data_IF_763635188181
#
_entry.id   IF_763635188181
#
_cell.length_a   1.000
_cell.length_b   1.000
_cell.length_c   1.000
_cell.angle_alpha   90.00
_cell.angle_beta   90.00
_cell.angle_gamma   90.00
#
_symmetry.space_group_name_H-M   'P 1'
#
loop_
_entity.id
_entity.type
_entity.pdbx_description
1 polymer ?
#
# COMPACT_ATOMS: atom_id res chain seq x y z
N UNK A 1 64.75 11.65 35.62
CA UNK A 1 64.68 11.70 33.98
C UNK A 1 64.26 10.87 33.38
N UNK A 2 64.17 9.69 34.13
CA UNK A 2 63.40 8.39 33.01
C UNK A 2 62.29 8.38 33.01
N UNK A 3 61.15 8.70 34.07
CA UNK A 3 59.81 8.27 34.49
C UNK A 3 59.15 9.35 33.21
N UNK A 4 59.50 10.68 33.09
CA UNK A 4 59.15 11.40 32.54
C UNK A 4 59.17 11.32 30.64
N UNK A 5 60.15 11.09 29.91
CA UNK A 5 60.18 10.19 28.71
C UNK A 5 59.43 8.61 28.33
N UNK A 6 58.98 8.15 29.99
CA UNK A 6 58.47 6.77 29.24
C UNK A 6 56.96 7.55 29.23
N UNK A 7 56.27 8.60 30.41
CA UNK A 7 54.99 8.61 30.40
C UNK A 7 54.22 9.85 28.98
N UNK A 8 55.79 10.26 28.38
CA UNK A 8 55.18 11.13 27.10
C UNK A 8 55.07 10.13 25.88
N UNK A 9 55.82 9.06 25.91
CA UNK A 9 55.81 7.84 25.21
C UNK A 9 53.99 7.38 24.79
N UNK A 10 53.65 7.00 26.21
CA UNK A 10 52.62 6.71 26.49
C UNK A 10 51.30 7.22 26.08
N UNK A 11 51.67 8.55 26.28
CA UNK A 11 50.44 9.88 25.67
C UNK A 11 50.71 10.07 24.76
N UNK A 12 51.17 9.78 23.86
CA UNK A 12 51.56 9.96 22.16
C UNK A 12 50.75 8.93 21.55
N UNK A 13 51.07 7.71 21.78
CA UNK A 13 50.54 6.16 21.70
C UNK A 13 48.99 6.23 21.65
N UNK A 14 48.69 6.73 23.03
CA UNK A 14 47.36 7.01 22.98
C UNK A 14 46.75 7.51 22.32
N UNK A 15 47.27 9.28 21.37
CA UNK A 15 46.67 10.30 20.87
C UNK A 15 46.77 9.65 19.32
N UNK A 16 47.55 8.63 18.98
CA UNK A 16 47.76 8.10 17.91
C UNK A 16 47.04 7.07 17.30
N UNK A 17 46.73 6.00 18.48
CA UNK A 17 45.30 5.65 18.51
C UNK A 17 44.24 5.72 18.53
N UNK A 18 44.01 7.32 19.14
CA UNK A 18 42.65 7.92 19.21
C UNK A 18 42.25 8.42 17.80
N UNK A 19 42.97 8.74 16.99
CA UNK A 19 43.06 9.09 15.42
C UNK A 19 42.91 9.15 14.56
N UNK A 20 43.72 7.62 15.01
CA UNK A 20 42.97 6.41 14.00
C UNK A 20 41.85 5.95 13.88
N UNK A 21 41.37 5.69 15.47
CA UNK A 21 39.93 5.12 15.55
C UNK A 21 38.88 6.06 15.50
N UNK A 22 39.20 7.27 15.40
CA UNK A 22 38.01 8.65 14.61
C UNK A 22 38.21 8.44 13.16
N UNK A 23 39.34 8.22 12.54
CA UNK A 23 39.08 7.93 11.11
C UNK A 23 38.42 6.48 10.60
N UNK A 24 39.05 5.83 11.16
CA UNK A 24 38.39 4.06 10.39
C UNK A 24 36.76 4.27 11.18
N UNK A 25 36.40 4.91 12.63
CA UNK A 25 34.84 5.53 12.60
C UNK A 25 34.32 6.07 11.43
N UNK A 26 34.81 6.86 11.26
CA UNK A 26 34.20 8.21 9.69
C UNK A 26 34.36 7.08 8.81
N UNK A 27 35.07 6.02 8.06
CA UNK A 27 34.91 5.49 7.04
C UNK A 27 33.94 4.56 7.48
N UNK A 28 33.98 3.99 8.19
CA UNK A 28 32.99 2.94 8.63
C UNK A 28 31.66 3.45 8.59
N UNK A 29 31.54 4.63 9.34
CA UNK A 29 30.35 5.39 9.08
C UNK A 29 30.16 5.76 7.99
N UNK A 30 30.69 6.30 6.88
CA UNK A 30 30.54 6.99 5.80
C UNK A 30 29.91 5.18 4.79
N UNK A 31 30.93 4.56 4.75
CA UNK A 31 31.03 3.20 4.00
C UNK A 31 29.21 2.55 4.60
N UNK A 32 29.00 2.56 5.53
CA UNK A 32 27.76 2.30 6.19
C UNK A 32 26.67 2.89 5.78
N UNK A 33 26.70 4.15 5.79
CA UNK A 33 25.70 5.42 5.20
C UNK A 33 25.27 5.03 3.52
N UNK A 34 26.37 5.16 2.66
CA UNK A 34 26.45 4.33 1.45
C UNK A 34 25.60 2.67 1.42
N UNK A 35 26.07 2.14 1.88
CA UNK A 35 25.07 0.66 2.03
C UNK A 35 23.94 0.85 2.79
N UNK A 36 23.55 1.97 3.22
CA UNK A 36 22.27 2.03 3.84
C UNK A 36 21.27 2.71 2.42
N UNK A 37 22.10 3.75 1.62
CA UNK A 37 21.22 4.51 1.19
C UNK A 37 20.72 3.35 -0.42
N UNK A 38 21.83 2.28 -0.54
CA UNK A 38 21.86 1.27 -1.36
C UNK A 38 20.84 0.18 -1.46
N UNK A 39 20.56 -0.32 0.18
CA UNK A 39 19.87 -1.32 0.72
C UNK A 39 18.56 -0.41 0.47
N UNK A 40 18.24 1.03 0.81
CA UNK A 40 16.87 1.67 0.75
C UNK A 40 16.42 1.48 -0.47
N UNK A 41 17.45 1.86 -1.93
CA UNK A 41 17.18 1.95 -3.36
C UNK A 41 16.62 0.75 -3.37
N UNK A 42 17.39 -0.51 -3.26
CA UNK A 42 16.48 -2.01 -3.75
C UNK A 42 15.63 -2.33 -2.74
N UNK A 43 14.97 -1.76 -1.27
CA UNK A 43 13.76 -1.95 -1.16
C UNK A 43 12.66 -1.72 -1.49
N UNK A 44 12.72 0.06 -1.78
CA UNK A 44 12.17 0.17 -2.88
C UNK A 44 11.72 0.16 -4.30
N UNK A 45 12.96 -0.18 -4.75
CA UNK A 45 12.43 -1.00 -5.81
C UNK A 45 11.42 -2.61 -5.90
N UNK A 46 12.07 -3.16 -4.58
CA UNK A 46 11.19 -4.59 -4.26
C UNK A 46 9.65 -4.01 -4.01
N UNK A 47 9.27 -3.29 -3.08
CA UNK A 47 8.34 -2.80 -2.80
C UNK A 47 7.15 -2.44 -4.01
N UNK A 48 8.03 -1.40 -5.29
CA UNK A 48 7.21 -1.33 -6.40
C UNK A 48 7.09 -2.64 -7.26
N UNK A 49 7.47 -3.75 -7.24
CA UNK A 49 7.16 -4.74 -7.70
C UNK A 49 6.07 -6.00 -6.97
N UNK A 50 4.89 -5.03 -6.74
CA UNK A 50 3.98 -4.72 -6.34
C UNK A 50 3.24 -6.06 -5.94
N UNK A 51 3.11 -7.30 -7.15
CA UNK A 51 2.86 -8.79 -7.08
C UNK A 51 4.03 -9.48 -6.31
N UNK A 52 5.09 -8.90 -6.62
CA UNK A 52 6.17 -9.87 -5.83
C UNK A 52 6.67 -9.64 -4.33
N UNK A 53 6.13 -8.21 -4.16
CA UNK A 53 6.18 -8.14 -3.02
C UNK A 53 5.33 -8.46 -1.73
N UNK A 54 3.66 -8.71 -2.49
CA UNK A 54 2.89 -9.13 -2.11
C UNK A 54 3.15 -10.65 -1.49
N UNK A 55 3.13 -11.52 -2.97
CA UNK A 55 3.72 -13.02 -2.80
C UNK A 55 4.23 -13.13 -1.46
N UNK A 56 5.60 -12.60 -1.55
CA UNK A 56 6.54 -12.87 -0.05
C UNK A 56 6.41 -12.65 0.71
N UNK A 57 5.16 -11.67 1.43
CA UNK A 57 4.52 -11.35 2.33
C UNK A 57 3.66 -11.99 2.56
N UNK A 58 2.77 -12.59 1.61
CA UNK A 58 2.05 -14.05 2.11
C UNK A 58 2.55 -15.12 2.12
N UNK A 59 3.39 -15.55 1.92
CA UNK A 59 4.10 -16.79 2.12
C UNK A 59 5.24 -16.76 3.22
N UNK A 60 5.31 -15.34 3.76
CA UNK A 60 5.65 -15.34 5.09
C UNK A 60 4.37 -15.49 6.38
N UNK A 61 3.53 -14.95 6.12
CA UNK A 61 2.55 -14.51 7.13
C UNK A 61 2.02 -15.84 7.39
N UNK A 62 1.72 -17.09 6.13
CA UNK A 62 1.05 -17.72 5.80
C UNK A 62 1.98 -19.37 6.63
N UNK A 63 2.97 -19.20 6.44
CA UNK A 63 3.94 -20.22 7.39
C UNK A 63 4.21 -19.75 8.78
N UNK A 64 3.97 -18.70 9.00
CA UNK A 64 3.71 -18.71 10.16
C UNK A 64 2.50 -18.75 11.14
N UNK A 65 1.67 -17.92 10.42
CA UNK A 65 0.06 -18.69 10.64
C UNK A 65 0.11 -20.17 10.95
N UNK A 66 0.54 -20.78 9.95
CA UNK A 66 0.45 -22.16 10.21
C UNK A 66 1.14 -23.03 11.27
N UNK A 67 1.92 -22.50 11.32
CA UNK A 67 3.03 -22.79 12.58
C UNK A 67 2.34 -22.68 13.94
N UNK A 68 1.29 -21.53 13.90
CA UNK A 68 0.77 -21.21 15.34
C UNK A 68 -0.65 -22.29 15.45
N UNK A 69 -1.32 -22.55 14.52
CA UNK A 69 -2.42 -23.24 14.65
C UNK A 69 -1.88 -24.60 14.37
N UNK A 70 -1.24 -25.26 13.61
CA UNK A 70 -0.58 -26.67 13.96
C UNK A 70 0.63 -26.92 15.21
N UNK A 71 0.25 -26.74 16.38
CA UNK A 71 0.64 -27.04 17.78
C UNK A 71 1.58 -28.32 17.40
N UNK A 72 0.86 -29.21 17.27
CA UNK A 72 1.24 -30.81 17.73
C UNK A 72 1.86 -31.63 16.49
N UNK A 73 2.35 -31.02 15.12
CA UNK A 73 3.19 -31.96 14.36
C UNK A 73 4.94 -31.79 14.73
N UNK A 74 5.62 -32.85 14.48
CA UNK A 74 7.04 -33.40 15.33
C UNK A 74 8.07 -32.53 14.03
N UNK A 75 8.91 -31.99 14.59
CA UNK A 75 9.62 -30.36 13.95
C UNK A 75 10.42 -31.29 12.85
N UNK A 76 10.66 -32.08 12.50
CA UNK A 76 11.82 -32.82 11.04
C UNK A 76 10.58 -33.12 9.76
N UNK A 77 9.39 -33.13 9.97
CA UNK A 77 8.50 -33.46 9.11
C UNK A 77 7.75 -32.18 8.60
N UNK A 78 7.77 -30.60 9.70
CA UNK A 78 6.89 -29.84 9.85
C UNK A 78 7.50 -28.60 8.98
N UNK A 79 8.62 -28.43 8.36
CA UNK A 79 9.03 -27.54 7.79
C UNK A 79 8.19 -27.77 6.03
N UNK A 80 8.32 -28.88 5.51
CA UNK A 80 8.41 -29.30 4.20
C UNK A 80 6.48 -29.18 3.86
N UNK A 81 5.62 -29.89 4.83
CA UNK A 81 4.25 -29.50 4.69
C UNK A 81 4.07 -28.01 5.17
N UNK A 82 4.35 -27.31 5.91
CA UNK A 82 4.14 -25.92 6.33
C UNK A 82 4.58 -25.04 4.76
N UNK A 83 5.64 -25.34 4.12
CA UNK A 83 5.62 -24.41 2.90
C UNK A 83 4.54 -25.02 1.95
N UNK A 84 4.60 -25.79 1.60
CA UNK A 84 3.66 -27.29 0.14
C UNK A 84 2.28 -26.09 1.04
N UNK A 85 1.95 -26.29 1.80
CA UNK A 85 0.46 -25.82 2.14
C UNK A 85 0.45 -24.09 2.41
N UNK A 86 1.56 -23.96 2.66
CA UNK A 86 1.28 -22.06 2.18
C UNK A 86 1.27 -21.93 0.83
N UNK A 87 2.34 -22.49 0.22
CA UNK A 87 1.92 -22.09 -1.43
C UNK A 87 0.94 -22.52 -2.10
N UNK A 88 0.45 -24.18 -1.69
CA UNK A 88 -1.02 -24.46 -2.09
C UNK A 88 -1.99 -23.51 -1.76
N UNK A 89 -2.24 -23.16 -0.47
CA UNK A 89 -3.39 -22.05 -0.24
C UNK A 89 -3.11 -20.83 -1.01
N UNK A 90 -2.15 -19.81 -1.60
CA UNK A 90 -1.68 -18.68 -2.03
C UNK A 90 -2.19 -19.36 -3.33
N UNK A 91 -1.60 -20.46 -4.02
CA UNK A 91 -2.00 -20.71 -5.51
C UNK A 91 -3.75 -20.63 -5.67
N UNK A 92 -4.50 -21.93 -4.43
CA UNK A 92 -6.00 -21.28 -4.75
C UNK A 92 -6.34 -19.87 -4.62
N UNK A 93 -5.98 -18.81 -3.81
CA UNK A 93 -6.25 -17.37 -3.56
C UNK A 93 -5.94 -16.54 -4.83
N UNK A 94 -4.71 -17.32 -5.69
CA UNK A 94 -4.60 -16.60 -6.39
C UNK A 94 -5.59 -16.83 -8.25
N UNK A 95 -5.75 -17.56 -7.90
CA UNK A 95 -7.33 -18.47 -9.35
C UNK A 95 -8.39 -17.57 -8.58
N UNK A 96 -8.36 -17.16 -7.58
CA UNK A 96 -10.01 -16.25 -7.49
C UNK A 96 -9.51 -15.19 -7.51
N UNK A 97 -8.25 -14.54 -6.90
CA UNK A 97 -7.92 -13.14 -7.57
C UNK A 97 -7.83 -12.84 -9.34
N UNK A 98 -7.56 -14.18 -9.77
CA UNK A 98 -7.43 -13.84 -11.26
C UNK A 98 -8.97 -13.71 -11.67
N UNK A 99 -9.79 -15.12 -11.12
CA UNK A 99 -11.07 -14.67 -11.32
C UNK A 99 -12.07 -13.04 -11.10
N UNK A 100 -11.66 -12.28 -9.72
CA UNK A 100 -12.10 -10.79 -9.66
C UNK A 100 -11.43 -9.98 -10.75
N UNK A 101 -10.26 -9.88 -10.88
CA UNK A 101 -9.83 -9.05 -11.99
C UNK A 101 -10.43 -9.94 -13.30
N UNK A 102 -10.67 -10.79 -13.79
CA UNK A 102 -11.50 -10.73 -14.61
C UNK A 102 -13.20 -9.94 -14.64
N UNK A 103 -13.50 -10.54 -13.56
CA UNK A 103 -15.09 -9.65 -13.40
C UNK A 103 -14.76 -7.90 -13.69
N UNK A 104 -13.75 -7.49 -12.78
CA UNK A 104 -13.86 -6.13 -12.88
C UNK A 104 -13.56 -5.44 -14.24
N UNK A 105 -12.61 -6.35 -14.96
CA UNK A 105 -12.15 -5.91 -16.45
C UNK A 105 -13.68 -5.85 -17.38
N UNK A 106 -14.71 -7.10 -17.42
CA UNK A 106 -16.47 -6.93 -17.75
C UNK A 106 -16.80 -5.76 -16.77
N UNK A 107 -16.72 -5.73 -15.63
CA UNK A 107 -17.37 -4.45 -15.42
C UNK A 107 -17.38 -2.97 -16.29
N UNK A 108 -15.86 -2.77 -16.09
CA UNK A 108 -15.24 -1.45 -16.58
C UNK A 108 -15.79 -1.21 -17.75
N UNK A 109 -15.54 -2.53 -18.89
CA UNK A 109 -16.05 -2.73 -20.33
C UNK A 109 -17.69 -2.21 -20.40
N UNK A 110 -18.56 -2.87 -19.62
CA UNK A 110 -19.88 -2.87 -19.57
C UNK A 110 -20.26 -1.32 -19.23
N UNK A 111 -19.38 -0.45 -18.31
CA UNK A 111 -20.41 0.59 -17.96
C UNK A 111 -19.73 1.21 -19.45
N UNK A 112 -18.47 1.27 -19.72
CA UNK A 112 -17.59 2.53 -21.04
C UNK A 112 -19.22 2.07 -22.23
N UNK A 113 -19.39 0.87 -22.31
CA UNK A 113 -20.51 0.49 -23.27
C UNK A 113 -22.42 0.77 -23.08
N UNK A 114 -22.76 0.96 -22.26
CA UNK A 114 -24.00 1.66 -21.34
C UNK A 114 -23.84 3.02 -20.98
N UNK A 115 -23.10 3.87 -21.30
CA UNK A 115 -23.15 5.43 -21.70
C UNK A 115 -23.71 5.24 -23.13
N UNK A 116 -23.85 4.70 -23.97
CA UNK A 116 -24.00 4.62 -25.40
C UNK A 116 -25.46 4.52 -25.74
N UNK A 117 -26.04 3.12 -24.74
CA UNK A 117 -27.22 2.66 -24.84
C UNK A 117 -27.90 2.31 -23.72
N UNK A 118 -29.53 2.42 -23.64
CA UNK A 118 -30.52 1.67 -22.73
C UNK A 118 -30.07 0.25 -22.14
N UNK A 119 -29.72 -0.65 -20.97
CA UNK A 119 -29.23 -1.91 -20.94
C UNK A 119 -30.20 -2.74 -21.36
N UNK A 120 -30.38 -3.20 -22.46
CA UNK A 120 -31.29 -4.36 -23.21
C UNK A 120 -31.10 -5.62 -21.89
N UNK A 121 -32.12 -6.35 -21.40
CA UNK A 121 -31.81 -7.75 -20.77
C UNK A 121 -31.40 -8.82 -21.40
N UNK A 122 -31.34 -8.80 -22.81
CA UNK A 122 -29.81 -9.00 -23.85
C UNK A 122 -28.04 -9.24 -23.60
N UNK A 123 -29.05 -8.12 -23.11
CA UNK A 123 -27.06 -7.45 -22.60
C UNK A 123 -26.59 -8.19 -21.47
N UNK A 124 -27.77 -8.22 -20.45
CA UNK A 124 -27.65 -8.63 -18.72
C UNK A 124 -27.11 -9.93 -19.27
N UNK A 125 -27.84 -10.49 -20.21
CA UNK A 125 -27.72 -12.43 -20.09
C UNK A 125 -26.36 -12.50 -20.42
N UNK A 126 -26.01 -11.80 -21.26
CA UNK A 126 -24.45 -12.17 -22.11
C UNK A 126 -23.69 -11.72 -20.78
N UNK A 127 -23.54 -10.99 -20.04
CA UNK A 127 -22.49 -10.77 -18.76
C UNK A 127 -22.53 -11.81 -18.22
N UNK A 128 -23.65 -12.42 -17.94
CA UNK A 128 -24.14 -13.07 -16.96
C UNK A 128 -23.18 -14.25 -17.58
N UNK A 129 -23.56 -15.11 -18.36
CA UNK A 129 -22.95 -16.11 -19.38
C UNK A 129 -21.34 -16.00 -19.19
N UNK A 130 -20.49 -14.95 -19.47
CA UNK A 130 -19.33 -14.53 -19.31
C UNK A 130 -18.73 -14.85 -17.85
N UNK A 131 -19.07 -14.20 -16.89
CA UNK A 131 -19.10 -14.66 -15.27
C UNK A 131 -19.16 -16.31 -15.26
N UNK A 132 -20.52 -16.56 -15.83
CA UNK A 132 -20.08 -18.12 -15.64
C UNK A 132 -19.08 -18.90 -16.49
N UNK A 133 -18.64 -18.56 -17.20
CA UNK A 133 -17.80 -19.38 -18.07
C UNK A 133 -16.59 -18.80 -17.32
N UNK A 134 -16.14 -17.54 -17.08
CA UNK A 134 -15.10 -17.62 -16.06
C UNK A 134 -14.87 -18.17 -14.89
N UNK A 135 -15.98 -18.17 -14.35
CA UNK A 135 -16.17 -19.17 -13.16
C UNK A 135 -15.63 -20.58 -13.10
N UNK A 136 -16.15 -20.98 -14.07
CA UNK A 136 -16.05 -22.28 -14.28
C UNK A 136 -14.73 -22.44 -15.10
N UNK A 137 -14.00 -21.83 -15.39
CA UNK A 137 -12.22 -22.32 -15.81
C UNK A 137 -11.67 -22.30 -14.41
N UNK A 138 -12.03 -21.28 -13.56
CA UNK A 138 -11.48 -21.16 -12.18
C UNK A 138 -11.63 -22.71 -11.27
N UNK A 139 -13.41 -23.00 -11.61
CA UNK A 139 -13.27 -24.37 -10.89
C UNK A 139 -12.56 -25.39 -11.58
N UNK A 140 -12.45 -25.27 -12.45
CA UNK A 140 -11.69 -26.55 -13.61
C UNK A 140 -9.87 -26.72 -13.28
N UNK A 141 -9.64 -25.26 -12.83
CA UNK A 141 -7.85 -25.54 -12.56
C UNK A 141 -8.31 -25.85 -11.08
N UNK A 142 -8.96 -25.74 -10.00
CA UNK A 142 -9.42 -25.81 -8.51
C UNK A 142 -9.52 -27.32 -8.58
N UNK A 143 -10.32 -28.19 -9.50
CA UNK A 143 -10.59 -29.10 -9.57
C UNK A 143 -9.53 -30.16 -10.14
N UNK A 144 -8.45 -29.65 -11.03
CA UNK A 144 -7.17 -30.03 -11.72
C UNK A 144 -6.17 -29.92 -10.68
N UNK A 145 -5.93 -28.97 -9.81
CA UNK A 145 -4.71 -28.68 -8.41
C UNK A 145 -5.27 -29.84 -7.73
N UNK A 146 -6.63 -30.32 -7.50
CA UNK A 146 -7.24 -31.50 -6.11
C UNK A 146 -6.75 -32.65 -6.87
N UNK A 147 -6.60 -33.20 -8.39
CA UNK A 147 -6.77 -34.38 -8.71
C UNK A 147 -4.84 -34.52 -8.94
N UNK A 148 -4.37 -33.71 -9.14
CA UNK A 148 -2.66 -33.97 -8.56
C UNK A 148 -2.32 -34.27 -7.06
N UNK A 149 -3.09 -34.82 -6.37
CA UNK A 149 -2.66 -35.35 -5.05
C UNK A 149 -2.12 -34.31 -3.85
N UNK A 150 -1.97 -33.04 -4.67
CA UNK A 150 -2.21 -32.07 -2.94
C UNK A 150 -3.38 -32.38 -1.74
N UNK A 151 -3.09 -33.44 -1.31
CA UNK A 151 -4.27 -32.93 -0.08
C UNK A 151 -4.17 -32.12 0.76
N UNK A 152 -4.83 -31.13 0.31
CA UNK A 152 -5.39 -29.95 0.70
C UNK A 152 -6.65 -29.69 1.95
N UNK A 153 -6.60 -29.96 3.28
CA UNK A 153 -7.32 -30.12 4.23
C UNK A 153 -7.25 -28.64 5.36
N UNK A 154 -6.82 -27.54 4.53
CA UNK A 154 -6.62 -26.32 5.68
C UNK A 154 -8.20 -26.12 6.85
N UNK A 155 -7.42 -26.18 8.15
CA UNK A 155 -8.45 -25.59 9.27
C UNK A 155 -9.23 -24.39 8.80
N UNK A 156 -10.61 -24.40 9.01
CA UNK A 156 -11.41 -22.73 8.23
C UNK A 156 -10.74 -21.90 9.12
N UNK A 157 -10.32 -21.92 10.87
CA UNK A 157 -9.63 -20.77 11.15
C UNK A 157 -8.55 -20.49 10.23
N UNK A 158 -7.37 -21.64 9.82
CA UNK A 158 -6.52 -21.53 9.04
C UNK A 158 -7.11 -20.13 7.31
N UNK A 159 -8.07 -20.88 6.98
CA UNK A 159 -8.56 -20.45 5.80
C UNK A 159 -9.26 -18.85 5.87
N UNK A 160 -9.92 -18.88 6.89
CA UNK A 160 -10.47 -17.62 7.30
C UNK A 160 -8.90 -16.33 7.10
N UNK A 161 -7.95 -16.66 8.56
CA UNK A 161 -7.52 -15.37 8.23
C UNK A 161 -6.44 -15.43 7.01
N UNK A 162 -5.73 -16.39 6.79
CA UNK A 162 -4.56 -15.95 5.24
C UNK A 162 -5.93 -15.58 4.62
N UNK A 163 -7.32 -15.80 4.08
CA UNK A 163 -7.74 -15.12 2.84
C UNK A 163 -7.78 -13.48 3.38
N UNK A 164 -8.16 -13.12 4.34
CA UNK A 164 -8.31 -11.68 4.70
C UNK A 164 -7.17 -11.04 4.58
N UNK A 165 -6.03 -11.98 4.77
CA UNK A 165 -4.53 -11.21 4.81
C UNK A 165 -4.32 -11.21 3.45
N UNK A 166 -4.54 -12.19 2.42
CA UNK A 166 -5.03 -12.43 0.99
C UNK A 166 -5.22 -10.74 0.15
N UNK A 167 -6.53 -10.75 1.09
CA UNK A 167 -7.52 -9.81 0.51
C UNK A 167 -7.32 -8.22 0.52
N UNK A 168 -6.55 -8.14 1.89
CA UNK A 168 -5.56 -6.89 2.34
C UNK A 168 -4.19 -6.63 1.68
N UNK A 169 -3.53 -7.54 0.59
CA UNK A 169 -1.96 -7.66 0.44
C UNK A 169 -2.40 -7.92 -1.07
N UNK A 170 -3.21 -8.26 -1.77
CA UNK A 170 -3.58 -8.09 -3.72
C UNK A 170 -4.06 -7.57 -4.24
N UNK A 171 -3.04 -6.61 -4.84
CA UNK A 171 -3.26 -5.48 -5.97
C UNK A 171 -4.52 -5.67 -6.43
N UNK A 172 -5.36 -6.52 -6.96
CA UNK A 172 -6.66 -6.41 -7.52
C UNK A 172 -7.88 -5.29 -6.68
N UNK A 173 -7.63 -5.99 -5.30
CA UNK A 173 -8.62 -5.89 -4.12
C UNK A 173 -7.86 -4.18 -3.51
N UNK A 174 -6.88 -3.77 -3.68
CA UNK A 174 -6.17 -2.27 -3.23
C UNK A 174 -6.74 -1.19 -4.14
N UNK A 175 -7.31 -2.17 -5.44
CA UNK A 175 -7.50 -0.95 -6.55
C UNK A 175 -9.37 -1.15 -6.58
N UNK A 176 -10.43 -2.17 -6.34
CA UNK A 176 -10.99 -2.64 -6.16
C UNK A 176 -12.12 -1.67 -4.95
N UNK A 177 -10.92 -1.54 -3.66
CA UNK A 177 -12.00 -1.15 -2.27
C UNK A 177 -11.90 0.36 -2.64
N UNK A 178 -11.19 1.06 -2.86
CA UNK A 178 -11.71 2.83 -3.26
C UNK A 178 -12.53 2.74 -4.09
N UNK A 179 -12.50 2.24 -5.40
CA UNK A 179 -13.64 2.28 -6.08
C UNK A 179 -14.93 1.99 -5.66
N UNK A 180 -15.26 1.17 -4.27
CA UNK A 180 -16.23 0.72 -4.30
C UNK A 180 -16.61 1.77 -3.12
N UNK A 181 -15.58 2.32 -2.12
CA UNK A 181 -16.18 2.82 -1.46
C UNK A 181 -16.05 4.68 -2.19
N UNK A 182 -15.93 4.69 -2.96
CA UNK A 182 -16.18 6.25 -3.88
C UNK A 182 -17.82 6.17 -4.21
N UNK A 183 -18.26 5.30 -4.73
CA UNK A 183 -19.47 4.63 -4.74
C UNK A 183 -20.56 5.13 -3.72
N UNK A 184 -19.97 4.84 -2.54
CA UNK A 184 -20.83 5.61 -1.22
C UNK A 184 -21.04 6.80 -0.75
N UNK A 185 -20.20 7.77 -1.78
CA UNK A 185 -19.87 9.14 -1.45
C UNK A 185 -20.27 9.54 0.19
N UNK A 186 -19.01 8.72 1.05
CA UNK A 186 -18.69 9.49 2.29
C UNK A 186 -17.86 10.41 1.89
N UNK A 187 -18.91 12.22 2.35
CA UNK A 187 -18.40 13.23 2.31
C UNK A 187 -17.14 13.82 3.20
N UNK A 188 -16.75 12.81 4.59
CA UNK A 188 -16.30 12.78 5.35
C UNK A 188 -14.21 12.72 4.59
N UNK A 189 -13.97 11.95 3.61
CA UNK A 189 -12.95 11.19 3.14
C UNK A 189 -12.24 12.17 1.96
N UNK A 190 -12.86 13.49 1.94
CA UNK A 190 -12.25 14.78 0.73
C UNK A 190 -11.19 13.97 0.03
N UNK A 191 -12.07 13.20 -0.99
CA UNK A 191 -11.24 12.35 -2.08
C UNK A 191 -9.54 11.54 -2.13
N UNK A 192 -9.47 11.30 -0.87
CA UNK A 192 -8.20 11.09 -0.36
C UNK A 192 -8.00 9.47 -0.27
N UNK A 193 -9.34 9.32 -0.63
CA UNK A 193 -10.23 7.32 -0.86
C UNK A 193 -8.77 6.40 -1.39
N UNK A 194 -8.16 7.13 -2.51
CA UNK A 194 -7.61 6.18 -3.34
C UNK A 194 -5.97 5.86 -2.69
N UNK A 195 -5.84 6.83 -1.71
CA UNK A 195 -4.59 6.97 -0.89
C UNK A 195 -4.63 6.46 0.61
N UNK A 196 -6.05 6.92 1.53
CA UNK A 196 -6.33 6.18 2.70
C UNK A 196 -6.90 4.98 2.81
N UNK A 197 -7.82 4.45 1.87
CA UNK A 197 -7.91 2.80 2.12
C UNK A 197 -6.44 1.73 1.48
N UNK A 198 -5.38 1.86 0.75
CA UNK A 198 -4.65 0.95 0.87
C UNK A 198 -4.11 1.36 1.87
N UNK A 199 -3.52 2.65 2.81
CA UNK A 199 -3.26 2.80 4.28
C UNK A 199 -3.77 2.20 4.72
N UNK A 200 -5.02 2.24 5.20
CA UNK A 200 -5.76 1.41 6.38
C UNK A 200 -5.53 -0.13 6.37
N UNK A 201 -5.61 -0.65 4.83
CA UNK A 201 -5.10 -2.15 4.94
C UNK A 201 -3.51 -2.25 5.20
N UNK A 202 -3.20 -1.36 4.28
CA UNK A 202 -1.41 -2.16 5.06
C UNK A 202 -1.38 -1.81 6.21
N UNK A 203 -2.15 -0.89 7.22
CA UNK A 203 -1.74 -0.86 8.72
C UNK A 203 -2.21 -1.83 9.65
N UNK A 204 -3.71 -2.41 9.09
CA UNK A 204 -3.85 -3.70 8.81
C UNK A 204 -3.33 -4.69 8.98
N UNK A 205 -2.81 -5.21 8.04
CA UNK A 205 -1.45 -5.66 7.73
C UNK A 205 -0.40 -6.08 8.68
N UNK A 206 0.03 -4.74 8.69
CA UNK A 206 1.06 -4.50 9.76
C UNK A 206 0.80 -5.28 11.46
N UNK A 207 -0.77 -4.68 11.53
CA UNK A 207 -1.34 -4.93 13.11
C UNK A 207 -1.00 -6.82 13.31
N UNK A 208 -1.75 -7.47 12.01
CA UNK A 208 -1.80 -8.36 12.23
C UNK A 208 -0.88 -9.44 12.09
N UNK A 209 0.43 -8.64 11.16
CA UNK A 209 1.67 -9.47 11.62
C UNK A 209 2.39 -9.16 12.47
N UNK A 210 2.33 -7.77 13.22
CA UNK A 210 3.05 -7.51 14.76
C UNK A 210 2.55 -8.63 15.50
N UNK A 211 1.28 -8.30 15.86
CA UNK A 211 0.65 -9.79 16.57
C UNK A 211 1.28 -11.16 16.67
N UNK A 212 1.33 -11.82 15.04
CA UNK A 212 1.61 -13.20 14.77
C UNK A 212 2.90 -13.05 14.99
N UNK A 213 4.02 -12.32 15.03
CA UNK A 213 5.31 -12.35 14.89
C UNK A 213 6.26 -12.37 16.33
N UNK A 214 5.14 -11.27 17.35
CA UNK A 214 5.23 -11.10 18.67
C UNK A 214 4.78 -12.76 19.65
N UNK A 215 3.57 -13.34 19.40
CA UNK A 215 3.03 -14.46 19.33
C UNK A 215 4.18 -15.92 19.61
N UNK A 216 4.39 -15.82 18.12
CA UNK A 216 5.83 -16.72 17.63
C UNK A 216 7.01 -16.42 18.56
N UNK A 217 7.47 -15.03 18.75
CA UNK A 217 8.41 -15.18 19.74
C UNK A 217 7.99 -15.42 21.07
N UNK A 218 7.31 -15.21 21.48
CA UNK A 218 6.87 -15.92 23.33
C UNK A 218 6.76 -17.22 22.96
N UNK A 219 6.25 -18.08 22.21
CA UNK A 219 6.11 -19.42 22.16
C UNK A 219 6.78 -20.38 21.74
N UNK A 220 7.74 -19.70 20.54
CA UNK A 220 8.56 -20.71 19.77
C UNK A 220 9.38 -19.71 18.88
N UNK A 221 11.28 -19.73 19.11
CA UNK A 221 11.84 -19.18 18.33
C UNK A 221 12.36 -19.50 17.66
N UNK A 222 12.23 -19.30 16.29
CA UNK A 222 12.73 -19.77 15.36
C UNK A 222 13.48 -18.95 13.99
N UNK A 223 14.78 -19.27 13.47
CA UNK A 223 15.43 -18.13 12.57
C UNK A 223 14.69 -17.70 11.56
N UNK A 224 13.30 -18.36 11.26
CA UNK A 224 12.53 -17.91 10.07
C UNK A 224 11.59 -16.53 10.61
N UNK A 225 11.44 -16.63 12.26
CA UNK A 225 11.29 -14.87 12.41
C UNK A 225 11.61 -14.07 12.33
N UNK A 226 13.23 -14.13 12.03
CA UNK A 226 13.97 -12.83 11.84
C UNK A 226 13.36 -12.71 10.75
N UNK A 227 13.63 -13.18 9.39
CA UNK A 227 13.53 -12.23 7.99
C UNK A 227 11.54 -12.98 7.87
N UNK A 228 10.95 -13.04 8.68
CA UNK A 228 9.81 -12.81 8.63
C UNK A 228 9.38 -11.47 9.29
N UNK A 229 9.95 -11.14 10.04
CA UNK A 229 9.81 -9.70 10.99
C UNK A 229 10.19 -8.88 10.09
N UNK A 230 11.54 -8.76 9.26
CA UNK A 230 11.81 -7.94 8.18
C UNK A 230 10.98 -7.43 7.23
N UNK A 231 10.33 -8.43 6.41
CA UNK A 231 9.24 -8.61 5.62
C UNK A 231 7.62 -8.02 5.82
N UNK A 232 7.01 -8.64 6.86
CA UNK A 232 5.90 -8.59 7.56
C UNK A 232 6.00 -7.02 8.60
N UNK A 233 6.63 -6.65 8.66
CA UNK A 233 6.93 -5.01 9.59
C UNK A 233 7.75 -4.11 8.86
N UNK A 234 9.09 -4.39 8.91
CA UNK A 234 9.67 -3.39 8.61
C UNK A 234 9.34 -2.64 6.57
N UNK A 235 9.77 -3.87 6.36
CA UNK A 235 9.48 -3.05 5.14
C UNK A 235 7.85 -3.13 4.47
N UNK A 236 6.84 -3.71 5.23
CA UNK A 236 5.29 -2.65 5.07
C UNK A 236 5.19 -1.72 5.90
N UNK A 237 5.97 -1.04 6.72
CA UNK A 237 5.90 -0.17 7.60
C UNK A 237 6.90 1.33 6.47
N UNK A 238 7.77 0.64 5.84
CA UNK A 238 8.27 1.41 4.91
C UNK A 238 7.67 1.63 4.00
N UNK A 239 6.67 1.01 3.06
CA UNK A 239 5.79 1.06 2.57
C UNK A 239 4.59 1.75 2.58
N UNK A 240 4.25 1.64 4.13
CA UNK A 240 3.15 2.60 4.41
C UNK A 240 3.62 4.33 4.40
N UNK A 241 4.75 4.51 4.77
CA UNK A 241 5.25 5.69 5.10
C UNK A 241 5.43 6.04 3.82
N UNK A 242 6.49 5.67 2.42
CA UNK A 242 6.48 6.18 1.21
C UNK A 242 5.82 6.27 0.75
N UNK A 243 4.78 5.14 0.37
CA UNK A 243 4.12 5.16 -0.76
C UNK A 243 2.80 5.64 -0.51
N UNK A 244 2.54 5.49 0.85
CA UNK A 244 0.82 6.48 0.91
C UNK A 244 1.15 7.75 2.10
N UNK A 245 1.76 7.42 3.68
CA UNK A 245 1.90 8.73 4.49
C UNK A 245 2.40 10.36 4.08
N UNK A 246 3.72 9.58 3.27
CA UNK A 246 4.08 11.15 2.41
C UNK A 246 3.48 11.65 1.54
N UNK A 247 2.62 10.81 0.59
CA UNK A 247 1.90 11.72 -0.30
C UNK A 247 0.41 12.06 0.25
N UNK A 248 0.13 11.39 1.53
CA UNK A 248 -1.48 12.14 1.67
C UNK A 248 -0.85 13.09 2.61
N UNK A 249 0.25 13.28 2.94
CA UNK A 249 0.87 14.49 3.63
C UNK A 249 1.01 15.65 2.84
N UNK A 250 1.83 15.27 1.61
CA UNK A 250 2.01 16.34 0.93
C UNK A 250 0.76 16.86 0.27
N UNK A 251 -0.29 16.01 -0.18
CA UNK A 251 -1.52 16.72 -1.07
C UNK A 251 -1.89 16.90 0.37
N UNK A 252 -2.26 17.04 1.60
CA UNK A 252 -3.04 17.71 2.74
C UNK A 252 -2.52 19.38 2.68
N UNK A 253 -0.94 19.32 3.21
CA UNK A 253 -0.25 20.61 3.15
C UNK A 253 -0.54 21.20 1.99
N UNK A 254 -0.44 20.70 0.54
CA UNK A 254 -1.26 21.78 -0.72
C UNK A 254 -2.56 21.84 -0.81
N UNK A 255 -3.33 20.79 -0.15
CA UNK A 255 -4.84 21.60 -0.25
C UNK A 255 -5.11 22.47 1.07
N UNK A 256 -4.30 22.37 1.79
CA UNK A 256 -4.81 23.23 3.68
C UNK A 256 -4.17 24.88 2.85
N UNK A 257 -3.35 24.98 2.21
CA UNK A 257 -2.73 26.28 1.61
C UNK A 257 -3.57 26.87 0.98
N UNK A 258 -4.71 26.50 0.60
CA UNK A 258 -5.73 27.18 -0.10
C UNK A 258 -6.88 27.68 0.90
N UNK A 259 -7.14 29.49 0.80
CA UNK A 259 -8.26 29.92 1.47
C UNK A 259 -9.45 29.33 1.49
N UNK A 260 -10.48 29.00 3.01
CA UNK A 260 -11.93 28.75 2.43
C UNK A 260 -12.39 29.75 2.55
N UNK A 261 -13.44 30.39 1.24
CA UNK A 261 -14.17 31.13 1.27
C UNK A 261 -14.82 31.67 2.42
N UNK A 262 -15.63 32.37 2.63
CA UNK A 262 -16.10 32.93 4.15
C UNK A 262 -17.71 32.89 2.75
N UNK A 263 -18.75 32.94 4.00
CA UNK A 263 -20.33 33.04 3.52
C UNK A 263 -20.61 33.89 2.38
N UNK A 264 -19.85 35.33 2.88
CA UNK A 264 -20.26 36.24 1.97
C UNK A 264 -19.55 36.54 0.83
N UNK A 265 -18.48 35.79 0.75
CA UNK A 265 -17.59 35.85 -0.76
C UNK A 265 -17.80 35.24 -1.96
N UNK A 266 -18.85 34.02 -0.88
CA UNK A 266 -19.40 32.49 -1.95
C UNK A 266 -20.72 33.61 -2.17
N UNK A 267 -21.40 34.20 -1.77
CA UNK A 267 -22.60 35.12 -1.78
C UNK A 267 -22.32 36.20 -2.78
N UNK A 268 -21.36 36.52 -2.66
CA UNK A 268 -20.71 37.66 -3.48
C UNK A 268 -20.12 37.49 -4.93
N UNK A 269 -19.82 35.95 -5.22
CA UNK A 269 -19.53 35.83 -5.88
C UNK A 269 -20.71 34.75 -6.98
N UNK A 270 -22.09 34.77 -6.29
CA UNK A 270 -23.17 34.25 -6.50
C UNK A 270 -22.93 33.53 -8.08
N UNK A 271 -22.35 32.33 -7.62
CA UNK A 271 -21.89 31.67 -9.20
C UNK A 271 -21.83 30.08 -8.69
N UNK A 272 -22.31 29.06 -9.85
CA UNK A 272 -22.43 27.51 -10.12
C UNK A 272 -20.24 27.38 -10.27
N UNK A 273 -20.01 26.40 -9.51
CA UNK A 273 -18.42 25.70 -9.81
C UNK A 273 -19.08 25.26 -11.20
N UNK A 274 -17.54 26.08 -11.97
CA UNK A 274 -16.83 25.88 -13.03
C UNK A 274 -16.52 24.18 -13.73
N UNK A 275 -16.57 23.41 -12.35
CA UNK A 275 -16.27 21.99 -12.82
C UNK A 275 -17.30 21.48 -12.54
N UNK A 276 -18.43 21.41 -11.76
CA UNK A 276 -19.22 20.40 -11.72
C UNK A 276 -20.38 20.67 -11.69
N UNK A 277 -20.49 22.26 -11.93
CA UNK A 277 -21.76 22.79 -12.83
C UNK A 277 -22.69 22.89 -11.51
N UNK A 278 -22.46 22.97 -10.38
CA UNK A 278 -23.63 22.70 -9.25
C UNK A 278 -23.46 23.86 -8.44
N UNK A 279 -24.61 24.54 -7.68
CA UNK A 279 -24.48 25.53 -6.74
C UNK A 279 -23.40 25.28 -5.56
N UNK A 280 -22.53 26.76 -5.37
CA UNK A 280 -21.50 26.41 -4.36
C UNK A 280 -22.51 26.97 -3.01
N UNK A 281 -21.83 25.64 -1.87
CA UNK A 281 -22.15 25.86 -0.43
C UNK A 281 -21.21 26.39 0.75
N UNK A 282 -20.04 25.62 -0.15
CA UNK A 282 -18.44 25.37 0.30
C UNK A 282 -17.46 25.84 -0.30
N UNK A 283 -16.65 26.21 -0.52
CA UNK A 283 -15.47 26.68 -1.77
C UNK A 283 -14.17 27.56 -1.19
N UNK A 284 -13.48 26.97 -1.89
CA UNK A 284 -11.83 26.87 -1.69
C UNK A 284 -11.46 28.79 -2.63
N UNK A 285 -10.70 28.88 -2.34
CA UNK A 285 -10.52 30.49 -2.97
C UNK A 285 -8.66 29.95 -3.68
N UNK A 286 -8.55 29.78 -4.80
CA UNK A 286 -7.37 29.83 -5.32
C UNK A 286 -6.32 30.92 -5.20
N UNK A 287 -5.02 30.86 -5.17
CA UNK A 287 -3.81 31.91 -5.55
C UNK A 287 -4.62 32.46 -6.62
N UNK A 288 -4.96 32.16 -7.69
CA UNK A 288 -5.47 33.44 -9.15
C UNK A 288 -6.99 33.57 -8.52
N UNK A 289 -7.31 33.87 -7.08
CA UNK A 289 -8.59 34.38 -6.86
C UNK A 289 -10.34 33.90 -7.26
N UNK A 290 -9.70 32.05 -8.21
CA UNK A 290 -10.72 31.28 -8.54
C UNK A 290 -11.62 30.69 -7.12
N UNK A 291 -12.93 30.62 -7.28
CA UNK A 291 -13.51 29.59 -6.20
C UNK A 291 -13.90 28.26 -6.96
N UNK A 292 -14.01 26.86 -6.15
CA UNK A 292 -14.11 26.13 -6.56
C UNK A 292 -14.85 25.00 -5.57
N UNK A 293 -15.87 24.41 -5.64
CA UNK A 293 -15.74 23.19 -4.51
C UNK A 293 -14.15 22.76 -3.99
N UNK A 294 -14.25 22.23 -2.50
CA UNK A 294 -13.49 20.98 -2.25
C UNK A 294 -12.90 20.40 -2.89
N UNK A 295 -14.21 19.46 -3.05
CA UNK A 295 -13.66 18.00 -4.14
C UNK A 295 -13.63 18.62 -5.30
N UNK A 296 -14.33 19.55 -5.91
CA UNK A 296 -13.48 20.00 -7.66
C UNK A 296 -12.04 20.41 -7.62
N UNK A 297 -11.91 20.97 -6.68
CA UNK A 297 -10.07 21.82 -6.80
C UNK A 297 -9.17 20.67 -6.68
N UNK A 298 -9.34 19.88 -5.90
CA UNK A 298 -8.41 18.55 -6.02
C UNK A 298 -8.26 17.95 -6.80
N UNK A 299 -9.77 17.36 -7.66
CA UNK A 299 -10.21 16.91 -8.75
C UNK A 299 -9.06 17.63 -10.08
N UNK A 300 -9.49 18.57 -9.98
CA UNK A 300 -8.27 19.68 -10.90
C UNK A 300 -6.56 19.17 -10.20
N UNK A 301 -6.35 19.35 -9.05
CA UNK A 301 -4.75 19.75 -8.85
C UNK A 301 -4.59 18.10 -9.09
N UNK A 302 -5.22 16.45 -9.20
CA UNK A 302 -4.93 15.30 -9.69
C UNK A 302 -4.66 15.03 -11.31
N UNK A 303 -5.44 16.15 -11.58
CA UNK A 303 -5.09 16.00 -13.67
C UNK A 303 -4.09 17.01 -14.04
N UNK A 304 -4.03 18.22 -13.67
CA UNK A 304 -3.22 19.15 -13.57
C UNK A 304 -2.78 20.31 -12.29
N UNK A 305 -1.69 20.67 -12.17
CA UNK A 305 -1.87 21.83 -11.49
C UNK A 305 -1.68 23.01 -11.98
N UNK A 306 -2.56 23.31 -13.23
CA UNK A 306 -3.12 24.69 -13.22
C UNK A 306 -4.49 24.75 -13.40
N UNK A 307 -5.07 26.22 -13.15
CA UNK A 307 -6.21 26.31 -13.20
C UNK A 307 -7.55 26.27 -14.21
N UNK A 308 -8.44 25.10 -14.39
CA UNK A 308 -9.17 25.08 -15.67
C UNK A 308 -9.31 26.19 -16.09
N UNK A 309 -10.11 27.88 -15.49
CA UNK A 309 -10.37 29.07 -15.55
C UNK A 309 -9.35 30.13 -16.53
N UNK A 310 -8.39 30.35 -15.77
CA UNK A 310 -6.99 31.18 -15.96
C UNK A 310 -5.59 30.31 -16.78
N UNK A 311 -5.77 29.13 -16.59
CA UNK A 311 -4.34 28.43 -16.56
C UNK A 311 -3.24 28.68 -15.98
N UNK A 312 -3.19 29.76 -15.06
CA UNK A 312 -2.28 29.69 -14.52
C UNK A 312 -1.82 28.64 -13.33
N UNK A 313 -0.46 28.60 -12.68
CA UNK A 313 -0.21 27.62 -12.22
C UNK A 313 -0.89 27.44 -10.42
N UNK A 314 -0.91 26.92 -9.73
CA UNK A 314 -2.12 27.34 -8.43
C UNK A 314 -0.93 26.72 -7.19
N UNK A 315 0.79 26.95 -7.60
CA UNK A 315 1.71 27.17 -6.81
C UNK A 315 2.55 28.55 -7.41
N UNK A 316 2.08 29.09 -8.45
CA UNK A 316 2.08 30.77 -8.35
C UNK A 316 1.00 31.97 -7.89
N UNK A 317 2.07 32.29 -6.50
CA UNK A 317 1.08 33.57 -5.56
C UNK A 317 0.52 34.51 -7.03
N UNK A 318 -0.17 35.09 -6.39
CA UNK A 318 -0.87 36.25 -7.34
C UNK A 318 0.51 37.41 -7.69
N UNK A 319 1.65 37.29 -8.16
CA UNK A 319 2.39 38.51 -8.25
C UNK A 319 1.52 39.59 -9.28
N UNK A 320 0.82 40.48 -8.56
CA UNK A 320 0.17 41.40 -9.19
C UNK A 320 0.69 41.98 -10.52
N UNK A 321 -0.38 41.97 -11.11
CA UNK A 321 -0.89 42.08 -12.90
C UNK A 321 -0.85 43.14 -12.69
N UNK A 322 0.11 44.44 -12.61
CA UNK A 322 0.07 45.73 -13.04
C UNK A 322 -0.64 45.82 -14.37
#
# INVERSE_FOLDING_TARGET
MSILLMQNSSDSLIYYEQRWWSILVEVLLGMGTEIMEEMHCMEQFFIRLQNVYAFVCQVCFFILWYQVIEEDVVEELRGDKTVITALTTILFYSVFGYFVTRIKEICQNGRARSVQTTPSMRSCLKWLCKIILEWAKAVVIVLCLREQGIHYEPTLLYSIVTFIYYLCTEKVFLEIFPSLIELLNVESMENLEHLYIPLVLNILTIATGTSLVMYTLIMKFSNFVLLSTYFLIYLRVKDAYYNYWCLIIAERETYSSFRTATEKEIQDWADICAVCLNNMSRARITPCNHLFHPYCLKQCLKTSFYCPLCKRHFMEASGESQ
#
